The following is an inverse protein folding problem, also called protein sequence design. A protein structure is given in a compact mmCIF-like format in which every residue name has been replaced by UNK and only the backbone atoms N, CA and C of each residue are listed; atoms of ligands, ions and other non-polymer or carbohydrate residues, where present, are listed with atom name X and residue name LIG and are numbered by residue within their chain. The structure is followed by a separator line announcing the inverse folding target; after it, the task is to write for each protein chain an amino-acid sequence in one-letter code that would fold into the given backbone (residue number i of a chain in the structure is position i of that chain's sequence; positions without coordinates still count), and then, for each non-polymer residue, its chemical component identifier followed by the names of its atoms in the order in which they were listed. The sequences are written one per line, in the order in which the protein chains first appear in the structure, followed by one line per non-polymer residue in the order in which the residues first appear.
data_IF_119245531687
#
_entry.id   IF_119245531687
#
_cell.length_a   1.000
_cell.length_b   1.000
_cell.length_c   1.000
_cell.angle_alpha   90.00
_cell.angle_beta   90.00
_cell.angle_gamma   90.00
#
_symmetry.space_group_name_H-M   'P 1'
#
loop_
_entity.id
_entity.type
_entity.pdbx_description
1 polymer ?
#
# COMPACT_ATOMS: atom_id res chain seq x y z
N UNK A 1 0.30 0.97 -13.44
CA UNK A 1 -0.36 1.49 -14.75
C UNK A 1 0.53 2.00 -15.94
N UNK A 2 1.17 3.01 -15.63
CA UNK A 2 1.93 3.80 -16.68
C UNK A 2 3.01 2.98 -17.23
N UNK A 3 4.12 1.75 -16.68
CA UNK A 3 4.84 1.55 -16.72
C UNK A 3 4.22 -0.48 -17.80
N UNK A 4 2.80 -0.89 -17.45
CA UNK A 4 2.40 -1.77 -18.00
C UNK A 4 1.72 -1.01 -19.75
N UNK A 5 1.38 0.23 -19.66
CA UNK A 5 1.28 0.61 -21.03
C UNK A 5 2.44 1.36 -21.84
N UNK A 6 3.59 1.17 -21.26
CA UNK A 6 4.51 1.93 -21.92
C UNK A 6 5.01 0.41 -22.37
N UNK A 7 5.37 -0.63 -21.78
CA UNK A 7 5.55 -2.26 -22.48
C UNK A 7 4.54 -2.60 -23.00
N UNK A 8 3.10 -2.24 -23.48
CA UNK A 8 2.40 -2.37 -24.47
C UNK A 8 2.57 -1.87 -25.73
N UNK A 9 3.06 -0.46 -25.26
CA UNK A 9 3.34 0.41 -26.97
C UNK A 9 4.66 -0.47 -27.25
N UNK A 10 5.56 -0.65 -26.25
CA UNK A 10 6.99 -1.52 -26.88
C UNK A 10 6.53 -2.53 -27.90
N UNK A 11 5.82 -3.65 -27.40
CA UNK A 11 5.15 -5.03 -27.94
C UNK A 11 4.31 -4.38 -29.40
N UNK A 12 3.39 -3.07 -29.67
CA UNK A 12 2.91 -2.78 -30.45
C UNK A 12 4.12 -2.47 -31.80
N UNK A 13 4.97 -1.29 -30.91
CA UNK A 13 6.41 -1.18 -31.91
C UNK A 13 6.93 -2.53 -32.77
N UNK A 14 7.08 -3.38 -31.84
CA UNK A 14 8.11 -4.63 -32.41
C UNK A 14 7.05 -5.22 -33.05
N UNK A 15 5.88 -5.46 -33.05
CA UNK A 15 4.54 -5.96 -34.03
C UNK A 15 4.26 -5.22 -35.53
N UNK A 16 4.35 -3.82 -35.19
CA UNK A 16 4.60 -3.26 -36.63
C UNK A 16 5.95 -3.54 -37.07
N UNK A 17 7.09 -3.52 -36.46
CA UNK A 17 8.27 -3.65 -37.26
C UNK A 17 8.38 -5.04 -37.70
N UNK A 18 7.75 -6.02 -37.54
CA UNK A 18 7.84 -7.17 -37.23
C UNK A 18 6.76 -7.49 -39.04
N UNK A 19 5.88 -6.87 -39.04
CA UNK A 19 4.31 -7.06 -40.17
C UNK A 19 5.52 -6.22 -41.56
N UNK A 20 6.19 -5.20 -41.09
CA UNK A 20 6.82 -4.53 -42.22
C UNK A 20 7.85 -5.06 -42.94
N UNK A 21 8.98 -5.58 -42.31
CA UNK A 21 10.12 -6.37 -42.82
C UNK A 21 10.34 -7.72 -43.21
N UNK A 22 8.89 -8.65 -42.98
CA UNK A 22 8.93 -10.02 -43.16
C UNK A 22 10.11 -10.80 -43.75
N UNK A 23 10.82 -12.19 -43.43
CA UNK A 23 11.14 -12.99 -44.05
C UNK A 23 12.91 -12.43 -44.07
N UNK A 24 12.87 -11.23 -43.37
CA UNK A 24 14.48 -10.84 -43.05
C UNK A 24 15.07 -11.52 -41.65
N UNK A 25 16.34 -11.28 -41.91
CA UNK A 25 17.18 -12.29 -40.33
C UNK A 25 16.57 -11.15 -38.97
N UNK A 26 16.51 -9.87 -39.15
CA UNK A 26 16.76 -9.34 -38.48
C UNK A 26 15.32 -8.80 -37.89
N UNK A 27 13.92 -9.59 -38.42
CA UNK A 27 12.72 -9.56 -37.89
C UNK A 27 12.66 -11.20 -36.85
N UNK A 28 13.55 -12.41 -36.97
CA UNK A 28 13.69 -12.96 -36.17
C UNK A 28 13.99 -12.49 -34.34
N UNK A 29 14.97 -11.60 -34.33
CA UNK A 29 15.49 -10.76 -33.54
C UNK A 29 14.70 -10.05 -32.79
N UNK A 30 13.80 -9.38 -33.28
CA UNK A 30 13.01 -8.62 -32.89
C UNK A 30 11.48 -9.45 -32.56
N UNK A 31 11.34 -10.65 -33.08
CA UNK A 31 10.24 -11.40 -32.71
C UNK A 31 10.50 -12.07 -31.19
N UNK A 32 11.95 -12.13 -31.13
CA UNK A 32 11.89 -12.80 -29.66
C UNK A 32 12.19 -11.45 -28.82
N UNK A 33 12.73 -10.33 -28.91
CA UNK A 33 12.09 -9.32 -28.41
C UNK A 33 10.82 -9.20 -27.82
N UNK A 34 10.00 -9.32 -28.45
CA UNK A 34 8.06 -9.01 -28.79
C UNK A 34 8.09 -10.07 -27.47
N UNK A 35 8.14 -11.39 -27.67
CA UNK A 35 7.40 -12.05 -26.79
C UNK A 35 7.92 -11.36 -25.43
N UNK A 36 9.18 -11.55 -25.29
CA UNK A 36 10.08 -11.19 -24.00
C UNK A 36 9.06 -10.04 -23.38
N UNK A 37 8.98 -8.91 -23.90
CA UNK A 37 8.18 -7.83 -23.87
C UNK A 37 6.42 -8.37 -23.47
N UNK A 38 6.27 -9.06 -24.26
CA UNK A 38 4.65 -9.62 -24.09
C UNK A 38 4.66 -10.40 -22.62
N UNK A 39 5.63 -11.46 -22.85
CA UNK A 39 5.20 -11.87 -21.39
C UNK A 39 5.49 -11.20 -20.06
N UNK A 40 6.64 -10.21 -19.94
CA UNK A 40 6.98 -9.23 -19.06
C UNK A 40 5.46 -8.92 -18.44
N UNK A 41 5.04 -7.81 -20.08
CA UNK A 41 3.87 -6.86 -19.60
C UNK A 41 2.68 -7.98 -19.16
N UNK A 42 2.51 -9.16 -19.19
CA UNK A 42 1.38 -10.26 -18.84
C UNK A 42 1.34 -10.38 -17.39
N UNK A 43 3.04 -10.77 -17.18
CA UNK A 43 3.11 -11.10 -15.90
C UNK A 43 3.22 -9.38 -14.81
N UNK A 44 3.46 -8.56 -15.42
CA UNK A 44 3.08 -7.27 -14.50
C UNK A 44 1.85 -7.10 -14.52
N UNK A 45 0.91 -7.39 -15.62
CA UNK A 45 -0.93 -7.46 -15.21
C UNK A 45 -1.40 -8.58 -14.27
N UNK A 46 -1.13 -9.49 -14.40
CA UNK A 46 -1.00 -10.42 -13.27
C UNK A 46 -0.94 -9.99 -12.28
N UNK A 47 0.02 -9.37 -11.97
CA UNK A 47 0.95 -9.01 -10.41
C UNK A 47 0.13 -8.09 -10.00
N UNK A 48 -0.55 -6.68 -11.37
CA UNK A 48 -1.20 -5.77 -10.98
C UNK A 48 -2.90 -5.90 -10.73
N UNK A 49 -3.51 -6.93 -11.31
CA UNK A 49 -4.70 -7.65 -10.94
C UNK A 49 -4.68 -8.65 -9.55
N UNK A 50 -3.88 -9.11 -9.50
CA UNK A 50 -3.74 -10.52 -8.69
C UNK A 50 -3.55 -10.49 -6.85
N UNK A 51 -2.49 -9.01 -6.80
CA UNK A 51 -1.78 -9.17 -5.49
C UNK A 51 -1.54 -7.39 -5.25
N UNK A 52 -1.44 -6.79 -6.23
CA UNK A 52 -1.44 -4.76 -6.02
C UNK A 52 -2.60 -4.78 -5.75
N UNK A 53 -3.64 -4.23 -6.84
CA UNK A 53 -5.03 -4.28 -5.92
C UNK A 53 -5.39 -4.69 -5.00
N UNK A 54 -5.83 -5.73 -5.23
CA UNK A 54 -6.70 -6.15 -3.65
C UNK A 54 -5.52 -6.13 -2.35
N UNK A 55 -4.42 -5.78 -2.37
CA UNK A 55 -3.59 -5.63 -1.54
C UNK A 55 -4.11 -4.09 -0.94
N UNK A 56 -3.83 -3.06 -2.02
CA UNK A 56 -4.15 -1.30 -1.88
C UNK A 56 -5.68 -1.34 -1.42
N UNK A 57 -6.65 -2.42 -1.89
CA UNK A 57 -7.81 -2.55 -1.39
C UNK A 57 -7.78 -2.51 0.06
N UNK A 58 -7.38 -3.60 0.53
CA UNK A 58 -7.38 -4.09 2.01
C UNK A 58 -6.95 -3.69 2.62
N UNK A 59 -5.60 -2.84 2.09
CA UNK A 59 -5.34 -1.31 3.36
C UNK A 59 -5.96 -0.11 3.67
N UNK A 60 -6.48 0.27 2.13
CA UNK A 60 -7.77 1.60 2.13
C UNK A 60 -9.16 1.24 2.87
N UNK A 61 -9.29 -0.42 3.13
CA UNK A 61 -10.89 -0.92 3.45
C UNK A 61 -9.80 -0.61 5.56
N UNK A 62 -8.77 -1.41 5.85
CA UNK A 62 -8.94 -1.34 7.21
C UNK A 62 -8.34 0.22 7.76
N UNK A 63 -7.62 0.94 6.84
CA UNK A 63 -7.33 2.01 7.61
C UNK A 63 -8.27 3.08 7.47
N UNK A 64 -9.77 3.02 6.98
CA UNK A 64 -11.15 3.68 6.45
C UNK A 64 -11.52 3.32 7.94
N UNK A 65 -12.16 1.86 8.14
CA UNK A 65 -12.74 0.78 8.90
C UNK A 65 -11.60 1.82 10.65
N UNK A 66 -10.56 1.65 10.82
CA UNK A 66 -10.10 2.16 12.03
C UNK A 66 -10.42 3.86 12.26
N UNK A 67 -10.30 4.45 11.13
CA UNK A 67 -10.68 5.85 10.98
C UNK A 67 -11.77 5.96 11.82
N UNK A 68 -12.67 5.50 11.05
CA UNK A 68 -14.33 5.47 11.43
C UNK A 68 -14.15 5.54 12.92
N UNK A 69 -13.74 4.33 13.16
CA UNK A 69 -13.67 3.54 14.66
C UNK A 69 -13.49 5.43 15.75
N UNK A 70 -11.86 5.20 15.56
CA UNK A 70 -11.45 6.84 16.44
C UNK A 70 -12.05 7.71 15.93
N UNK A 71 -12.31 8.48 14.40
CA UNK A 71 -13.53 9.80 14.53
C UNK A 71 -14.65 9.33 15.25
N UNK A 72 -15.30 8.36 15.50
CA UNK A 72 -16.59 8.24 15.78
C UNK A 72 -16.29 8.63 17.77
N UNK A 73 -15.45 8.19 18.50
CA UNK A 73 -15.22 7.86 19.43
C UNK A 73 -14.57 9.52 19.93
N UNK A 74 -13.83 9.92 19.24
CA UNK A 74 -13.38 11.27 19.13
C UNK A 74 -14.73 12.58 19.35
N UNK A 75 -15.68 12.39 18.10
CA UNK A 75 -16.61 13.04 17.81
C UNK A 75 -17.71 13.33 18.91
N UNK A 76 -17.97 11.68 19.38
CA UNK A 76 -18.67 12.02 20.89
C UNK A 76 -17.92 12.19 22.11
N UNK A 77 -16.43 12.04 22.08
CA UNK A 77 -15.79 12.56 23.55
C UNK A 77 -15.63 14.28 23.41
N UNK A 78 -15.80 14.54 22.26
CA UNK A 78 -15.93 16.29 22.28
C UNK A 78 -17.13 17.13 22.48
N UNK A 79 -18.31 16.27 21.94
CA UNK A 79 -19.57 16.76 22.19
C UNK A 79 -19.96 16.40 23.52
N UNK A 80 -19.53 15.63 24.02
CA UNK A 80 -20.16 14.80 25.06
C UNK A 80 -19.33 16.18 26.44
N UNK A 81 -20.02 17.39 26.16
CA UNK A 81 -19.58 18.58 26.85
C UNK A 81 -20.98 18.92 27.91
N UNK A 82 -20.42 19.19 29.36
CA UNK A 82 -21.75 20.03 29.84
C UNK A 82 -21.37 21.27 30.63
N UNK A 83 -20.10 21.49 30.79
CA UNK A 83 -19.79 23.09 31.09
C UNK A 83 -18.53 23.21 31.36
N UNK A 84 -17.89 23.79 31.89
CA UNK A 84 -16.38 23.99 32.15
C UNK A 84 -15.70 23.38 32.87
N UNK A 85 -16.56 22.67 33.44
CA UNK A 85 -15.63 20.92 34.79
C UNK A 85 -16.13 19.95 34.09
N UNK A 86 -17.21 19.61 32.87
CA UNK A 86 -17.41 18.81 32.71
C UNK A 86 -17.49 18.57 31.05
N UNK A 87 -16.36 17.59 30.61
CA UNK A 87 -16.02 17.31 29.61
C UNK A 87 -15.42 16.03 29.63
N UNK A 88 -15.44 15.34 28.06
CA UNK A 88 -14.93 14.09 27.79
C UNK A 88 -13.13 14.26 27.36
N UNK A 89 -12.74 15.71 26.76
CA UNK A 89 -11.51 15.72 25.90
C UNK A 89 -11.07 17.21 27.21
N UNK A 90 -9.83 17.05 27.41
CA UNK A 90 -9.23 18.10 27.79
C UNK A 90 -8.14 18.79 26.81
N UNK A 91 -7.36 19.80 26.84
CA UNK A 91 -6.54 20.36 26.84
C UNK A 91 -4.97 19.84 27.55
N UNK A 92 -3.87 20.39 27.79
CA UNK A 92 -2.81 19.98 28.63
C UNK A 92 -3.08 20.00 30.11
N UNK A 93 -4.20 21.16 29.99
CA UNK A 93 -4.84 21.18 31.78
C UNK A 93 -5.94 20.78 31.66
N UNK A 94 -6.86 20.92 33.06
CA UNK A 94 -8.03 20.40 33.24
C UNK A 94 -9.12 20.99 32.20
N UNK A 95 -8.30 22.29 31.65
CA UNK A 95 -9.70 23.37 30.60
C UNK A 95 -10.59 22.00 29.50
N UNK A 96 -11.29 22.04 29.16
CA UNK A 96 -12.50 21.37 28.46
C UNK A 96 -12.18 21.88 26.93
N UNK A 97 -11.83 20.85 26.25
CA UNK A 97 -11.10 21.66 24.51
C UNK A 97 -12.21 21.68 24.26
N UNK A 98 -12.19 23.18 22.89
CA UNK A 98 -13.28 23.01 22.28
C UNK A 98 -13.28 22.55 20.56
N UNK A 99 -14.42 22.49 19.78
CA UNK A 99 -14.43 21.87 19.11
C UNK A 99 -14.78 22.82 17.73
N UNK A 100 -13.45 22.72 16.91
CA UNK A 100 -13.09 23.63 15.33
C UNK A 100 -13.65 22.63 14.12
N UNK A 101 -14.07 23.00 13.20
CA UNK A 101 -14.61 22.61 11.82
C UNK A 101 -13.48 21.59 11.65
N UNK A 102 -12.03 21.58 11.66
CA UNK A 102 -11.19 20.84 11.23
C UNK A 102 -9.96 20.29 12.39
N UNK A 103 -10.33 20.64 14.10
CA UNK A 103 -9.36 21.23 14.67
C UNK A 103 -9.94 20.19 16.03
N UNK A 104 -9.51 20.05 17.04
CA UNK A 104 -9.89 19.85 18.56
C UNK A 104 -8.71 20.49 19.95
N UNK A 105 -9.39 21.43 19.72
CA UNK A 105 -8.46 22.52 20.78
C UNK A 105 -7.20 22.77 19.82
N UNK A 106 -7.63 23.44 19.00
CA UNK A 106 -6.03 23.84 17.97
C UNK A 106 -5.66 22.61 16.97
N UNK A 107 -5.60 21.36 17.70
CA UNK A 107 -4.87 20.64 17.00
C UNK A 107 -5.88 20.24 15.73
N UNK A 108 -4.87 20.03 14.56
CA UNK A 108 -5.18 18.98 13.46
C UNK A 108 -6.07 17.59 13.72
N UNK A 109 -7.61 18.02 13.81
CA UNK A 109 -8.43 16.28 13.91
C UNK A 109 -9.54 16.36 13.34
N UNK A 110 -9.48 16.85 11.61
CA UNK A 110 -10.89 16.00 11.03
C UNK A 110 -11.17 15.06 10.83
N UNK A 111 -12.16 15.10 11.65
CA UNK A 111 -13.21 13.74 12.02
C UNK A 111 -14.06 13.32 11.11
N UNK A 112 -13.21 13.45 9.24
CA UNK A 112 -14.21 12.70 8.33
C UNK A 112 -13.00 12.39 7.64
N UNK A 113 -13.73 11.67 6.40
CA UNK A 113 -12.30 11.33 5.51
C UNK A 113 -12.75 12.32 4.25
N UNK A 114 -11.43 12.55 3.66
CA UNK A 114 -11.67 13.54 2.99
C UNK A 114 -11.61 12.50 1.20
N UNK A 115 -11.54 13.24 0.22
CA UNK A 115 -11.92 13.02 -0.97
C UNK A 115 -10.35 12.09 -1.60
N UNK A 116 -10.69 10.87 -2.01
CA UNK A 116 -9.15 10.19 -2.06
C UNK A 116 -8.53 10.54 -3.24
N UNK A 117 -7.22 10.96 -3.53
CA UNK A 117 -6.28 11.86 -4.45
C UNK A 117 -4.82 10.64 -4.07
N UNK A 118 -4.16 10.81 -5.47
CA UNK A 118 -2.75 10.47 -5.38
C UNK A 118 -2.06 11.22 -4.54
N UNK A 119 -1.29 10.59 -3.35
CA UNK A 119 -0.51 11.43 -2.87
C UNK A 119 0.46 10.11 -2.20
N UNK A 120 1.23 11.00 -2.14
CA UNK A 120 2.62 9.62 -1.08
C UNK A 120 2.51 10.29 0.45
N UNK A 121 2.33 8.94 1.00
CA UNK A 121 2.02 8.74 2.48
C UNK A 121 3.53 8.95 3.47
N UNK A 122 3.23 10.23 4.13
CA UNK A 122 4.03 10.43 5.14
C UNK A 122 4.23 9.41 6.15
N UNK A 123 4.62 8.46 6.38
CA UNK A 123 4.96 7.12 6.94
C UNK A 123 5.25 7.86 8.74
N UNK A 124 5.01 8.45 9.45
CA UNK A 124 4.74 9.22 10.38
C UNK A 124 4.12 8.37 12.02
N UNK A 125 3.13 8.46 11.30
CA UNK A 125 1.75 7.83 12.11
C UNK A 125 1.83 6.37 12.61
N UNK A 126 2.19 5.72 11.38
CA UNK A 126 2.14 4.03 11.11
C UNK A 126 3.46 3.38 10.44
N UNK A 127 4.56 3.02 11.32
CA UNK A 127 6.32 3.04 10.91
C UNK A 127 5.97 1.19 10.79
N UNK A 128 7.42 0.69 10.82
CA UNK A 128 7.53 -0.90 10.38
C UNK A 128 7.51 -1.10 11.47
N UNK A 129 7.21 -0.80 12.84
CA UNK A 129 7.04 -1.40 14.31
C UNK A 129 5.79 -1.28 14.77
N UNK A 130 5.53 -0.41 14.27
CA UNK A 130 3.62 -0.12 14.93
C UNK A 130 2.76 1.59 14.82
N UNK A 131 2.44 2.07 16.25
CA UNK A 131 2.42 3.43 15.95
C UNK A 131 2.57 4.50 17.29
N UNK A 132 4.07 4.97 17.17
CA UNK A 132 4.99 5.30 17.85
C UNK A 132 4.58 6.46 18.68
N UNK A 133 3.58 6.92 18.43
CA UNK A 133 2.93 8.19 19.13
C UNK A 133 1.80 7.82 19.90
N UNK A 134 1.23 6.74 19.81
CA UNK A 134 0.19 6.36 20.70
C UNK A 134 0.76 6.45 22.11
N UNK A 135 -0.26 7.03 23.30
CA UNK A 135 0.78 6.56 24.33
C UNK A 135 0.52 5.21 24.52
N UNK A 136 1.39 4.51 25.61
CA UNK A 136 1.95 3.46 25.98
C UNK A 136 1.83 3.25 27.25
N UNK A 137 1.53 4.11 28.16
CA UNK A 137 2.34 4.15 29.63
C UNK A 137 0.74 4.14 30.90
N UNK A 138 0.67 3.47 32.00
CA UNK A 138 -0.55 3.44 32.90
C UNK A 138 -0.47 4.93 33.40
N UNK A 139 -1.36 5.20 34.14
CA UNK A 139 -1.87 6.60 34.65
C UNK A 139 -1.83 6.96 36.00
N UNK A 140 -0.09 7.20 35.89
CA UNK A 140 0.73 7.43 37.16
C UNK A 140 0.27 8.78 37.77
N UNK A 141 -0.22 9.99 36.90
CA UNK A 141 -0.85 11.26 37.51
C UNK A 141 -1.38 11.98 36.41
N UNK A 142 -2.50 11.35 36.05
CA UNK A 142 -3.27 12.15 35.22
C UNK A 142 -3.02 12.67 33.89
N UNK A 143 -1.97 11.84 33.46
CA UNK A 143 -1.09 12.03 32.62
C UNK A 143 -1.59 11.34 30.85
N UNK A 144 -3.17 10.43 31.39
CA UNK A 144 -3.27 10.07 30.28
C UNK A 144 -5.06 10.30 30.14
N UNK A 145 -5.75 10.99 31.36
CA UNK A 145 -7.05 11.93 32.11
C UNK A 145 -6.53 12.95 32.91
N UNK A 146 -7.51 14.19 33.34
CA UNK A 146 -7.44 14.83 34.04
C UNK A 146 -8.00 14.40 34.97
N UNK A 147 -7.52 15.30 36.29
CA UNK A 147 -7.94 15.26 37.75
C UNK A 147 -9.40 15.47 37.64
N UNK A 148 -9.90 14.97 39.10
CA UNK A 148 -11.62 15.67 39.11
C UNK A 148 -11.94 16.93 38.96
N UNK A 149 -11.51 17.90 38.70
CA UNK A 149 -11.78 19.30 38.11
C UNK A 149 -12.06 18.92 37.09
N UNK A 150 -12.09 18.34 36.10
CA UNK A 150 -12.55 18.17 34.55
C UNK A 150 -12.81 16.33 34.32
N UNK A 151 -14.43 16.38 34.97
CA UNK A 151 -15.14 15.22 34.98
C UNK A 151 -15.85 14.83 33.59
N UNK A 152 -15.44 13.53 33.16
CA UNK A 152 -15.84 12.75 31.99
C UNK A 152 -16.80 11.27 32.27
N UNK A 153 -17.85 11.18 32.58
CA UNK A 153 -18.51 9.93 32.97
C UNK A 153 -18.67 9.19 32.09
N UNK A 154 -18.34 9.56 30.86
CA UNK A 154 -18.26 7.98 30.00
C UNK A 154 -17.37 7.46 29.95
N UNK A 155 -15.98 7.83 30.78
CA UNK A 155 -15.07 7.28 30.76
C UNK A 155 -14.73 5.98 32.22
N UNK A 156 -15.98 6.33 33.14
CA UNK A 156 -16.09 5.73 34.40
C UNK A 156 -17.13 4.81 33.86
N UNK A 157 -16.77 3.45 34.38
CA UNK A 157 -18.02 2.17 34.53
C UNK A 157 -18.07 1.73 35.65
N UNK A 158 -17.95 2.74 36.92
CA UNK A 158 -18.47 2.56 37.86
C UNK A 158 -20.14 3.55 38.38
N UNK A 159 -20.50 3.16 39.56
CA UNK A 159 -21.85 4.46 40.01
C UNK A 159 -21.49 5.54 39.96
N UNK A 160 -20.28 5.90 40.41
CA UNK A 160 -20.31 7.30 39.72
C UNK A 160 -19.52 7.94 38.27
N UNK A 161 -19.76 6.41 37.38
CA UNK A 161 -19.58 7.59 35.81
C UNK A 161 -20.95 6.73 35.35
N UNK A 162 -21.00 6.46 33.82
CA UNK A 162 -22.09 6.03 32.89
C UNK A 162 -22.96 5.35 33.69
N UNK A 163 -22.81 4.21 34.58
CA UNK A 163 -23.53 3.15 35.04
C UNK A 163 -24.47 3.68 36.02
N UNK A 164 -25.77 3.08 36.45
CA UNK A 164 -26.41 3.26 37.39
C UNK A 164 -26.79 2.03 37.99
N UNK A 165 -26.96 2.40 39.48
CA UNK A 165 -27.41 1.40 40.42
C UNK A 165 -26.29 0.40 40.93
N UNK A 166 -25.29 -0.28 39.67
CA UNK A 166 -24.36 -1.14 40.10
C UNK A 166 -23.05 -0.34 38.30
N UNK A 167 -22.15 -1.16 38.97
CA UNK A 167 -21.09 -1.23 37.89
C UNK A 167 -21.08 -1.95 36.80
N UNK A 168 -21.06 -1.55 35.64
CA UNK A 168 -20.85 -2.42 34.86
C UNK A 168 -19.72 -3.78 34.82
N UNK A 169 -20.56 -4.67 34.14
CA UNK A 169 -20.01 -6.31 35.06
C UNK A 169 -18.38 -6.50 33.69
N UNK A 170 -18.34 -5.91 32.83
CA UNK A 170 -17.51 -6.12 31.97
C UNK A 170 -16.83 -5.05 31.54
N UNK A 171 -15.68 -4.63 30.94
CA UNK A 171 -14.60 -3.45 30.69
C UNK A 171 -15.04 -3.37 29.17
N UNK A 172 -15.06 -1.77 29.07
CA UNK A 172 -15.69 -1.49 27.05
C UNK A 172 -14.51 -1.24 26.66
N UNK A 173 -14.06 -1.61 25.65
CA UNK A 173 -13.08 -1.32 25.01
C UNK A 173 -13.70 -0.20 23.35
N UNK A 174 -13.10 0.83 23.28
CA UNK A 174 -13.33 1.99 22.52
C UNK A 174 -12.16 2.14 21.80
N UNK A 175 -13.14 3.23 20.79
CA UNK A 175 -11.61 3.79 20.09
C UNK A 175 -11.00 2.55 18.91
N UNK A 176 -11.68 1.72 18.62
CA UNK A 176 -10.92 0.54 17.48
C UNK A 176 -10.22 -0.52 18.69
N UNK A 177 -10.24 -0.34 20.04
CA UNK A 177 -10.03 -1.01 20.72
C UNK A 177 -8.56 -0.64 21.68
N UNK A 178 -8.21 0.37 21.32
CA UNK A 178 -7.07 1.15 22.15
C UNK A 178 -7.14 1.61 23.34
N UNK A 179 -8.49 2.38 23.73
CA UNK A 179 -8.97 2.70 25.34
C UNK A 179 -9.67 1.58 25.78
N UNK A 180 -9.18 1.32 27.03
CA UNK A 180 -10.42 0.48 28.10
C UNK A 180 -10.92 1.08 29.16
N UNK A 181 -12.19 0.98 29.20
CA UNK A 181 -12.72 1.81 29.92
C UNK A 181 -13.15 0.40 30.94
N UNK A 182 -12.51 0.69 32.50
CA UNK A 182 -12.70 0.19 33.62
C UNK A 182 -14.26 0.23 34.27
N UNK A 183 -14.45 -1.23 34.98
CA UNK A 183 -15.38 -1.69 35.78
C UNK A 183 -15.93 -0.34 37.27
N UNK A 184 -14.72 0.07 37.43
CA UNK A 184 -14.55 1.55 38.67
C UNK A 184 -14.43 2.58 37.97
N UNK A 185 -14.01 3.10 39.07
CA UNK A 185 -14.08 4.92 39.06
C UNK A 185 -12.14 5.18 38.49
N UNK A 186 -11.73 4.43 38.39
CA UNK A 186 -10.09 3.87 37.91
C UNK A 186 -10.23 4.97 36.49
N UNK A 187 -8.50 5.12 36.36
CA UNK A 187 -8.40 5.58 35.12
C UNK A 187 -8.47 4.21 33.78
N UNK A 188 -8.47 5.18 32.58
CA UNK A 188 -8.91 3.61 31.07
C UNK A 188 -7.20 3.40 31.09
N UNK A 189 -7.48 2.07 30.73
CA UNK A 189 -6.35 1.29 29.99
C UNK A 189 -5.99 1.80 28.73
N UNK A 190 -5.00 1.98 28.02
CA UNK A 190 -4.07 2.05 26.80
C UNK A 190 -3.56 0.88 26.31
N UNK A 191 -3.99 0.50 25.32
CA UNK A 191 -3.10 -0.72 24.50
C UNK A 191 -1.66 -0.33 24.16
N UNK A 192 -0.68 -0.98 24.65
CA UNK A 192 0.25 -0.64 23.77
C UNK A 192 0.27 -1.21 22.34
N UNK A 193 0.52 -0.04 21.23
CA UNK A 193 0.36 -0.32 20.21
C UNK A 193 1.84 -0.29 19.31
N UNK A 194 3.10 0.49 20.18
CA UNK A 194 3.98 0.63 19.15
C UNK A 194 5.25 -0.13 18.76
N UNK A 195 4.50 -1.59 19.28
CA UNK A 195 5.55 -2.77 19.16
C UNK A 195 4.97 -4.04 17.97
N UNK A 196 3.77 -3.87 17.42
CA UNK A 196 3.22 -4.56 16.52
C UNK A 196 4.42 -5.74 15.67
N UNK A 197 5.37 -4.45 15.17
CA UNK A 197 6.29 -5.28 14.56
C UNK A 197 6.77 -7.01 15.44
N UNK A 198 6.98 -6.76 16.57
CA UNK A 198 7.44 -7.90 17.22
C UNK A 198 5.88 -8.79 18.06
N UNK A 199 5.05 -8.45 18.38
CA UNK A 199 3.96 -9.10 18.49
C UNK A 199 2.70 -8.70 18.36
N UNK A 200 1.42 -9.24 17.99
CA UNK A 200 0.07 -8.77 17.79
C UNK A 200 -0.78 -9.87 18.70
N UNK A 201 -0.12 -10.66 19.35
CA UNK A 201 -1.31 -11.17 20.58
C UNK A 201 -1.71 -10.38 20.90
N UNK A 202 -3.08 -10.38 21.57
CA UNK A 202 -3.93 -9.54 22.80
C UNK A 202 -4.32 -8.00 22.52
N UNK A 203 -3.53 -7.48 21.23
CA UNK A 203 -3.53 -6.31 20.40
C UNK A 203 -5.00 -6.20 19.84
N UNK A 204 -5.42 -5.05 19.51
CA UNK A 204 -6.81 -4.31 19.15
C UNK A 204 -6.90 -4.38 17.64
N UNK A 205 -7.52 -5.43 16.96
CA UNK A 205 -7.58 -6.31 15.98
C UNK A 205 -7.78 -5.47 14.62
N UNK A 206 -8.52 -3.94 15.18
CA UNK A 206 -8.70 -2.80 14.21
C UNK A 206 -6.97 -2.49 13.82
N UNK A 207 -6.40 -2.43 14.25
CA UNK A 207 -4.93 -1.60 14.49
C UNK A 207 -3.91 -3.01 13.47
N UNK A 208 -3.98 -4.29 14.67
CA UNK A 208 -3.42 -5.48 13.62
C UNK A 208 -3.31 -5.72 12.17
N UNK A 209 -5.04 -5.26 11.95
CA UNK A 209 -5.05 -5.34 10.49
C UNK A 209 -4.78 -4.99 9.80
N UNK A 210 -4.47 -3.33 9.93
CA UNK A 210 -4.23 -1.88 9.63
C UNK A 210 -2.80 -2.25 9.16
N UNK A 211 -1.94 -2.36 10.76
CA UNK A 211 -0.55 -2.46 10.88
C UNK A 211 -0.29 -3.73 9.37
N UNK A 212 -0.84 -4.89 9.50
CA UNK A 212 -0.45 -6.12 8.80
C UNK A 212 -0.77 -5.68 7.02
N UNK A 213 -1.79 -5.19 6.85
CA UNK A 213 -2.37 -4.75 5.60
C UNK A 213 -1.23 -3.59 4.84
N UNK A 214 -0.75 -2.65 5.67
CA UNK A 214 -0.08 -1.82 4.86
C UNK A 214 1.41 -2.17 4.70
N UNK A 215 2.02 -2.98 5.93
CA UNK A 215 3.04 -3.78 5.56
C UNK A 215 3.20 -4.95 4.68
N UNK A 216 2.07 -5.49 3.93
CA UNK A 216 2.50 -6.13 2.95
C UNK A 216 1.85 -5.51 1.30
N UNK A 217 1.99 -3.85 1.53
CA UNK A 217 2.12 -2.73 0.77
C UNK A 217 3.54 -2.50 0.40
N UNK A 218 4.59 -3.31 -0.75
CA UNK A 218 5.76 -2.59 -1.38
C UNK A 218 5.60 -1.18 -1.27
N UNK A 219 6.85 -0.58 -0.74
CA UNK A 219 6.88 0.56 -1.15
C UNK A 219 8.00 0.89 -2.36
N UNK A 220 8.75 -0.30 -3.21
CA UNK A 220 9.11 -0.43 -3.61
C UNK A 220 7.95 -0.89 -5.29
N UNK A 221 8.62 -0.45 -6.27
CA UNK A 221 7.94 -0.90 -8.46
C UNK A 221 8.20 -2.32 -7.97
N UNK A 222 7.57 -3.41 -7.71
CA UNK A 222 7.82 -4.17 -7.79
C UNK A 222 8.66 -5.29 -9.08
N UNK A 223 9.83 -5.91 -9.12
CA UNK A 223 10.51 -5.89 -10.35
C UNK A 223 9.62 -6.71 -11.67
N UNK A 224 8.38 -6.81 -11.69
CA UNK A 224 6.97 -7.27 -12.46
C UNK A 224 7.28 -5.65 -13.31
N UNK A 225 7.42 -5.09 -13.26
CA UNK A 225 6.97 -3.77 -13.65
C UNK A 225 8.41 -2.75 -13.91
N UNK A 226 9.64 -3.48 -13.83
CA UNK A 226 10.66 -2.84 -14.00
C UNK A 226 11.13 -3.71 -15.10
N UNK A 227 12.24 -2.84 -16.19
CA UNK A 227 12.87 -3.41 -16.90
C UNK A 227 14.24 -4.10 -16.62
N UNK A 228 14.25 -5.03 -16.71
CA UNK A 228 15.73 -5.73 -16.12
C UNK A 228 17.06 -5.62 -16.67
N UNK A 229 17.88 -4.95 -16.39
CA UNK A 229 19.49 -4.24 -17.23
C UNK A 229 20.17 -5.46 -17.45
N UNK A 230 21.55 -5.78 -17.83
CA UNK A 230 22.34 -6.48 -17.61
C UNK A 230 22.33 -7.52 -18.75
N UNK A 231 23.25 -8.82 -18.37
CA UNK A 231 23.31 -9.97 -19.59
C UNK A 231 22.26 -10.20 -20.05
N UNK A 232 21.59 -10.77 -21.48
CA UNK A 232 20.31 -11.68 -21.66
C UNK A 232 20.25 -13.03 -21.08
N UNK A 233 21.17 -13.67 -20.71
CA UNK A 233 20.90 -14.97 -20.45
C UNK A 233 21.00 -14.66 -18.75
N UNK A 234 20.81 -13.66 -18.13
CA UNK A 234 20.84 -13.45 -16.66
C UNK A 234 19.17 -13.12 -16.94
N UNK A 235 18.32 -12.70 -17.47
CA UNK A 235 17.38 -11.81 -17.66
C UNK A 235 16.16 -13.49 -17.47
N UNK A 236 16.04 -13.73 -16.76
CA UNK A 236 15.13 -14.90 -16.57
C UNK A 236 13.75 -14.98 -17.37
N UNK A 237 13.22 -13.80 -17.66
CA UNK A 237 12.13 -14.14 -18.67
C UNK A 237 12.53 -14.43 -20.10
N UNK A 238 13.61 -13.63 -20.54
CA UNK A 238 14.12 -13.30 -22.00
C UNK A 238 14.53 -14.63 -22.37
N UNK A 239 15.69 -15.23 -21.09
CA UNK A 239 15.89 -16.75 -21.63
C UNK A 239 14.52 -17.79 -21.69
N UNK A 240 13.57 -17.49 -20.50
CA UNK A 240 12.51 -18.31 -21.07
C UNK A 240 11.40 -18.04 -22.05
N UNK A 241 11.84 -16.85 -22.53
CA UNK A 241 11.01 -16.77 -23.93
C UNK A 241 11.87 -17.62 -25.22
N UNK A 242 13.41 -17.52 -25.36
CA UNK A 242 14.15 -17.32 -25.74
C UNK A 242 13.89 -19.39 -25.91
N UNK A 243 13.87 -19.72 -24.83
CA UNK A 243 13.88 -21.24 -25.20
C UNK A 243 12.54 -22.02 -25.91
N UNK A 244 11.39 -21.27 -25.65
CA UNK A 244 9.93 -21.36 -26.11
C UNK A 244 10.21 -21.23 -27.64
N UNK A 245 11.17 -20.40 -28.39
CA UNK A 245 10.94 -19.77 -29.08
C UNK A 245 12.09 -20.87 -30.37
N UNK A 246 13.27 -20.65 -29.60
CA UNK A 246 14.29 -21.10 -30.65
C UNK A 246 14.01 -22.82 -30.41
N UNK A 247 14.36 -23.59 -29.24
CA UNK A 247 14.03 -25.05 -29.16
C UNK A 247 13.11 -25.59 -29.64
N UNK A 248 13.35 -26.59 -29.76
CA UNK A 248 11.66 -27.90 -30.06
C UNK A 248 11.17 -28.26 -28.57
N UNK A 249 10.07 -28.97 -28.68
CA UNK A 249 9.73 -29.59 -27.78
C UNK A 249 10.91 -30.58 -26.31
N UNK A 250 11.37 -31.39 -27.38
CA UNK A 250 12.72 -32.17 -26.97
C UNK A 250 13.86 -31.59 -26.40
N UNK A 251 13.96 -30.66 -27.07
CA UNK A 251 15.72 -29.79 -26.90
C UNK A 251 15.41 -29.14 -25.44
N UNK A 252 14.34 -28.49 -25.45
CA UNK A 252 13.49 -27.86 -23.84
C UNK A 252 13.83 -28.71 -22.49
N UNK A 253 13.63 -29.99 -22.52
CA UNK A 253 13.55 -30.84 -21.66
C UNK A 253 15.24 -30.94 -21.04
N UNK A 254 16.62 -30.76 -22.09
CA UNK A 254 17.83 -31.09 -21.95
C UNK A 254 18.68 -29.82 -21.97
N UNK A 255 17.91 -28.49 -22.44
CA UNK A 255 18.55 -27.64 -22.49
C UNK A 255 18.47 -26.33 -21.36
N UNK A 256 19.17 -25.58 -21.29
CA UNK A 256 18.87 -24.28 -20.45
C UNK A 256 18.36 -23.13 -21.42
N UNK A 257 18.85 -23.44 -22.66
CA UNK A 257 18.99 -22.27 -23.59
C UNK A 257 19.61 -20.80 -23.70
N UNK A 258 20.59 -21.28 -22.89
CA UNK A 258 21.71 -19.94 -22.48
C UNK A 258 22.69 -19.94 -24.09
N UNK A 259 23.02 -21.02 -24.64
CA UNK A 259 24.14 -20.66 -25.63
C UNK A 259 23.33 -19.98 -26.67
N UNK A 260 21.96 -20.89 -26.94
CA UNK A 260 21.14 -20.70 -28.15
C UNK A 260 20.89 -18.98 -28.12
N UNK A 261 20.59 -18.62 -27.01
CA UNK A 261 20.13 -17.39 -26.94
C UNK A 261 21.58 -16.22 -27.20
N UNK A 262 22.51 -16.67 -26.88
CA UNK A 262 24.09 -15.69 -27.27
C UNK A 262 24.27 -15.91 -28.31
N UNK A 263 24.17 -17.57 -29.47
CA UNK A 263 23.88 -17.42 -30.70
C UNK A 263 23.01 -16.24 -31.55
N UNK A 264 21.91 -16.67 -31.09
CA UNK A 264 20.69 -16.07 -31.74
C UNK A 264 21.01 -14.17 -31.74
N UNK A 265 21.12 -13.61 -30.54
CA UNK A 265 21.29 -12.69 -30.22
C UNK A 265 22.97 -11.75 -30.86
N UNK A 266 23.97 -12.63 -31.17
CA UNK A 266 25.29 -12.42 -31.50
C UNK A 266 26.40 -11.98 -29.74
N UNK A 267 26.31 -12.53 -29.37
CA UNK A 267 26.84 -12.21 -27.66
C UNK A 267 25.38 -12.01 -26.91
N UNK A 268 26.67 -12.00 -25.83
CA UNK A 268 25.98 -11.73 -24.30
C UNK A 268 25.88 -10.42 -23.65
N UNK A 269 26.41 -9.53 -24.34
CA UNK A 269 26.27 -8.05 -23.72
C UNK A 269 24.62 -6.92 -23.95
N UNK A 270 24.32 -6.62 -22.73
CA UNK A 270 23.19 -5.40 -22.72
C UNK A 270 23.30 -4.56 -24.56
N UNK A 271 24.01 -4.32 -24.79
CA UNK A 271 24.05 -3.56 -26.46
C UNK A 271 23.33 -4.65 -27.05
N UNK A 272 23.33 -6.12 -27.37
CA UNK A 272 22.71 -6.72 -28.38
C UNK A 272 21.55 -6.46 -27.99
N UNK A 273 20.76 -6.67 -26.94
CA UNK A 273 19.20 -6.49 -26.81
C UNK A 273 18.75 -4.96 -27.22
N UNK A 274 20.01 -3.36 -26.92
CA UNK A 274 19.73 -2.33 -27.00
C UNK A 274 19.79 -2.10 -28.68
N UNK A 275 20.69 -3.00 -29.51
CA UNK A 275 20.66 -3.10 -31.29
C UNK A 275 19.25 -3.18 -31.60
N UNK A 276 18.95 -4.90 -30.89
CA UNK A 276 17.67 -4.83 -31.70
C UNK A 276 16.55 -4.34 -31.31
N UNK A 277 16.42 -3.37 -30.17
CA UNK A 277 15.53 -2.15 -30.19
C UNK A 277 15.77 -1.03 -30.71
N UNK A 278 16.76 -0.57 -30.88
CA UNK A 278 16.97 0.63 -32.43
C UNK A 278 16.30 0.30 -33.42
N UNK A 279 16.54 -1.00 -33.75
CA UNK A 279 15.65 -1.20 -34.98
C UNK A 279 14.14 -0.72 -35.26
N UNK A 280 13.46 -1.04 -34.29
CA UNK A 280 12.15 -0.76 -33.82
C UNK A 280 12.14 0.96 -33.88
N UNK A 281 12.94 1.30 -32.88
CA UNK A 281 12.51 2.58 -32.44
C UNK A 281 13.11 3.93 -33.58
N UNK A 282 13.77 3.45 -34.67
CA UNK A 282 14.48 4.04 -36.00
C UNK A 282 13.01 3.84 -37.04
N UNK A 283 12.49 2.80 -37.25
CA UNK A 283 11.74 2.59 -37.92
C UNK A 283 10.30 3.46 -38.13
N UNK A 284 10.63 4.62 -39.46
CA UNK A 284 8.82 5.25 -39.63
C UNK A 284 7.80 4.60 -39.78
N UNK A 285 6.62 4.80 -39.13
CA UNK A 285 5.41 4.61 -39.99
C UNK A 285 5.36 5.20 -41.08
N UNK A 286 5.08 4.41 -42.38
CA UNK A 286 4.46 5.51 -43.86
C UNK A 286 2.85 6.19 -43.49
N UNK A 287 2.87 7.11 -44.23
CA UNK A 287 1.80 7.96 -43.92
C UNK A 287 0.72 7.29 -44.48
N UNK A 288 -0.54 7.59 -44.09
CA UNK A 288 -1.75 6.74 -44.60
C UNK A 288 -1.94 5.83 -43.73
N UNK A 289 -1.11 5.53 -43.04
CA UNK A 289 -1.58 4.36 -42.14
C UNK A 289 -2.07 4.48 -40.70
N UNK A 290 -2.90 4.39 -39.73
CA UNK A 290 -3.63 4.74 -39.00
C UNK A 290 -3.88 6.21 -38.47
N UNK A 291 -4.47 6.27 -39.63
CA UNK A 291 -4.69 7.96 -39.59
C UNK A 291 -2.85 8.63 -39.68
N UNK A 292 -2.17 8.12 -39.75
CA UNK A 292 -0.83 9.00 -40.01
C UNK A 292 -1.45 10.31 -40.94
N UNK A 293 -1.48 11.34 -41.08
CA UNK A 293 -1.51 12.40 -42.20
C UNK A 293 -0.58 12.39 -43.24
N UNK A 294 -1.17 12.12 -44.48
CA UNK A 294 -0.44 12.21 -45.62
C UNK A 294 -0.11 14.13 -45.57
N UNK A 295 1.21 14.54 -45.76
CA UNK A 295 2.28 15.49 -46.04
C UNK A 295 1.41 16.19 -47.76
#
# INVERSE_FOLDING_TARGET
LKAIQNSKVAELQTAIYIAQNSGTEKVRKVSLLRAYICQKTTKAMSHFSYTAIPQAIKTVAHATYLKGNLDEFLNLMVDAKGSTTTGCLVTTSPTIASKGAGTIAGTACRRQLSEPAARELKQTQLTSDGFPHLLNRADGSNLNQATDTATCKILDGSTRGFANAAAIDQTIAVAGGYITIPTSNAAVTLNDLTKLGTTTAGKPTAFVNLFTARNGISTELSDNFKNITGKPTERADLLQAAKKILLTKEQRQIKDGKAELVQFLGGDDEAKITEALKLVDEKKIPQGIGSNPKK
#
